data_IF_548762151766
#
_entry.id   IF_548762151766
#
_cell.length_a   1.000
_cell.length_b   1.000
_cell.length_c   1.000
_cell.angle_alpha   90.00
_cell.angle_beta   90.00
_cell.angle_gamma   90.00
#
_symmetry.space_group_name_H-M   'P 1'
#
loop_
_entity.id
_entity.type
_entity.pdbx_description
1 polymer ?
#
# COMPACT_ATOMS: atom_id res chain seq x y z
N UNK A 1 13.08 -8.24 -57.38
CA UNK A 1 13.63 -8.73 -56.36
C UNK A 1 13.58 -7.33 -55.11
N UNK A 2 13.05 -6.62 -55.08
CA UNK A 2 13.18 -5.21 -54.31
C UNK A 2 11.65 -5.52 -52.86
N UNK A 3 10.52 -6.28 -53.35
CA UNK A 3 9.91 -5.80 -52.90
C UNK A 3 9.67 -7.46 -51.97
N UNK A 4 10.13 -8.27 -52.02
CA UNK A 4 10.64 -9.34 -51.47
C UNK A 4 11.69 -9.00 -49.39
N UNK A 5 12.70 -7.23 -49.77
CA UNK A 5 13.02 -6.98 -48.90
C UNK A 5 11.99 -5.90 -48.13
N UNK A 6 10.97 -5.27 -48.91
CA UNK A 6 9.85 -4.49 -48.33
C UNK A 6 8.93 -5.37 -47.63
N UNK A 7 8.63 -6.33 -47.40
CA UNK A 7 7.62 -7.23 -47.02
C UNK A 7 8.48 -8.02 -45.67
N UNK A 8 9.75 -8.15 -45.87
CA UNK A 8 10.45 -8.67 -44.57
C UNK A 8 10.48 -7.77 -43.59
N UNK A 9 10.76 -6.22 -44.21
CA UNK A 9 10.69 -5.53 -43.44
C UNK A 9 9.64 -5.38 -42.67
N UNK A 10 8.47 -5.42 -42.99
CA UNK A 10 6.87 -4.74 -42.29
C UNK A 10 6.64 -5.70 -41.63
N UNK A 11 6.98 -7.08 -41.98
CA UNK A 11 7.26 -8.59 -40.62
C UNK A 11 7.69 -8.26 -39.70
N UNK A 12 9.09 -7.62 -39.59
CA UNK A 12 9.88 -7.64 -38.45
C UNK A 12 9.36 -6.64 -37.72
N UNK A 13 8.85 -5.75 -37.98
CA UNK A 13 8.58 -4.41 -37.39
C UNK A 13 7.18 -4.98 -36.60
N UNK A 14 6.12 -5.25 -37.47
CA UNK A 14 5.04 -5.64 -36.52
C UNK A 14 5.31 -6.61 -35.59
N UNK A 15 6.26 -7.90 -35.98
CA UNK A 15 6.13 -8.52 -34.91
C UNK A 15 6.71 -7.82 -33.53
N UNK A 16 8.13 -7.39 -33.90
CA UNK A 16 8.48 -6.68 -32.66
C UNK A 16 7.22 -5.86 -31.98
N UNK A 17 6.38 -5.03 -32.37
CA UNK A 17 5.44 -4.17 -31.87
C UNK A 17 4.44 -4.91 -31.04
N UNK A 18 3.86 -6.60 -31.32
CA UNK A 18 3.48 -6.59 -30.60
C UNK A 18 3.82 -7.76 -29.50
N UNK A 19 5.27 -7.71 -29.85
CA UNK A 19 5.77 -8.51 -28.64
C UNK A 19 6.28 -7.80 -27.45
N UNK A 20 6.41 -6.59 -28.09
CA UNK A 20 7.31 -5.35 -26.67
C UNK A 20 5.83 -5.04 -25.95
N UNK A 21 4.69 -5.13 -26.80
CA UNK A 21 3.28 -4.84 -25.92
C UNK A 21 2.70 -6.33 -25.27
N UNK A 22 2.89 -7.11 -25.39
CA UNK A 22 2.72 -8.26 -24.33
C UNK A 22 3.57 -8.29 -23.20
N UNK A 23 5.06 -7.96 -22.99
CA UNK A 23 5.57 -7.51 -22.23
C UNK A 23 5.30 -6.90 -20.98
N UNK A 24 4.92 -5.66 -21.51
CA UNK A 24 4.61 -4.47 -20.64
C UNK A 24 3.03 -4.89 -19.98
N UNK A 25 2.44 -5.38 -20.85
CA UNK A 25 1.02 -5.90 -20.36
C UNK A 25 1.03 -6.95 -19.07
N UNK A 26 2.13 -8.08 -18.88
CA UNK A 26 2.30 -8.86 -18.17
C UNK A 26 3.15 -8.17 -16.83
N UNK A 27 3.97 -7.21 -17.07
CA UNK A 27 4.48 -6.70 -15.88
C UNK A 27 3.48 -5.65 -14.96
N UNK A 28 2.54 -4.99 -15.63
CA UNK A 28 1.70 -4.37 -14.97
C UNK A 28 0.94 -5.27 -14.43
N UNK A 29 0.70 -6.28 -14.77
CA UNK A 29 -0.17 -7.60 -14.40
C UNK A 29 0.08 -8.30 -12.82
N UNK A 30 1.60 -8.34 -12.90
CA UNK A 30 2.06 -8.76 -12.18
C UNK A 30 2.21 -7.74 -11.15
N UNK A 31 2.64 -6.55 -10.72
CA UNK A 31 2.44 -5.49 -10.20
C UNK A 31 0.83 -5.05 -10.00
N UNK A 32 -0.03 -5.23 -10.16
CA UNK A 32 -1.44 -5.11 -9.57
C UNK A 32 -1.89 -6.09 -8.70
N UNK A 33 -1.20 -7.13 -9.00
CA UNK A 33 -1.30 -8.14 -8.32
C UNK A 33 -0.70 -8.71 -7.18
N UNK A 34 0.76 -7.86 -6.96
CA UNK A 34 1.33 -7.38 -5.89
C UNK A 34 0.78 -6.65 -5.03
N UNK A 35 0.14 -5.53 -5.65
CA UNK A 35 -0.41 -4.01 -4.78
C UNK A 35 -1.60 -4.84 -4.17
N UNK A 36 -2.35 -5.71 -4.78
CA UNK A 36 -3.65 -6.01 -4.33
C UNK A 36 -3.07 -7.07 -2.99
N UNK A 37 -2.26 -7.89 -3.14
CA UNK A 37 -1.86 -8.53 -2.33
C UNK A 37 -1.33 -7.86 -1.35
N UNK A 38 -0.62 -6.94 -1.40
CA UNK A 38 0.05 -5.90 -0.30
C UNK A 38 -0.98 -5.16 0.94
N UNK A 39 -2.34 -4.79 -0.50
CA UNK A 39 -3.03 -4.26 0.23
C UNK A 39 -4.11 -4.71 0.85
N UNK A 40 -4.34 -5.92 0.92
CA UNK A 40 -4.90 -6.74 1.53
C UNK A 40 -4.43 -7.49 3.04
N UNK A 41 -2.79 -7.69 3.01
CA UNK A 41 -2.08 -7.71 4.01
C UNK A 41 -2.35 -6.46 4.98
N UNK A 42 -1.89 -5.28 4.15
CA UNK A 42 -2.05 -4.40 5.39
C UNK A 42 -3.30 -4.12 5.93
N UNK A 43 -4.55 -4.42 5.45
CA UNK A 43 -5.97 -3.96 5.90
C UNK A 43 -6.30 -5.61 6.86
N UNK A 44 -5.82 -6.24 6.74
CA UNK A 44 -5.73 -7.67 7.94
C UNK A 44 -5.27 -7.62 8.95
N UNK A 45 -4.03 -6.68 8.43
CA UNK A 45 -3.18 -6.44 10.00
C UNK A 45 -3.70 -5.31 10.67
N UNK A 46 -4.41 -4.28 10.15
CA UNK A 46 -5.28 -3.09 10.42
C UNK A 46 -6.16 -4.13 11.45
N UNK A 47 -6.98 -4.59 10.93
CA UNK A 47 -8.36 -5.40 11.43
C UNK A 47 -7.94 -6.41 12.31
N UNK A 48 -6.64 -6.88 12.16
CA UNK A 48 -6.06 -7.83 13.39
C UNK A 48 -5.85 -7.03 15.43
N UNK A 49 -5.42 -5.82 14.83
CA UNK A 49 -5.12 -5.11 15.77
C UNK A 49 -6.27 -4.51 16.35
N UNK A 50 -7.15 -4.25 15.42
CA UNK A 50 -8.76 -3.19 15.83
C UNK A 50 -9.23 -4.36 17.13
N UNK A 51 -9.57 -5.76 16.81
CA UNK A 51 -9.86 -7.13 17.00
C UNK A 51 -8.95 -7.38 18.52
N UNK A 52 -8.04 -7.19 18.21
CA UNK A 52 -7.21 -7.30 19.50
C UNK A 52 -7.69 -6.77 20.96
N UNK A 53 -7.11 -4.72 20.15
CA UNK A 53 -7.46 -3.87 20.89
C UNK A 53 -9.20 -3.72 21.50
N UNK A 54 -10.18 -4.48 20.51
CA UNK A 54 -11.30 -4.59 21.17
C UNK A 54 -11.43 -5.71 22.81
N UNK A 55 -11.10 -6.12 22.59
CA UNK A 55 -10.82 -7.36 23.60
C UNK A 55 -9.91 -6.91 24.70
N UNK A 56 -8.60 -5.75 24.69
CA UNK A 56 -7.82 -5.47 25.44
C UNK A 56 -7.59 -4.01 25.55
N UNK A 57 -9.13 -2.82 25.85
CA UNK A 57 -8.74 -1.97 25.85
C UNK A 57 -8.10 -0.96 26.81
N UNK A 58 -7.09 -1.84 27.85
CA UNK A 58 -6.19 -1.23 28.53
C UNK A 58 -5.22 -0.69 27.64
N UNK A 59 -5.07 -1.76 26.46
CA UNK A 59 -3.74 -1.31 25.60
C UNK A 59 -4.08 -0.17 24.73
N UNK A 60 -5.52 0.11 24.25
CA UNK A 60 -5.14 1.42 23.77
C UNK A 60 -4.85 2.50 24.35
N UNK A 61 -4.90 2.47 25.56
CA UNK A 61 -4.63 3.74 26.83
C UNK A 61 -3.11 3.68 27.54
N UNK A 62 -2.11 2.50 26.93
CA UNK A 62 -1.38 2.20 27.45
C UNK A 62 -0.60 2.29 26.02
N UNK A 63 -0.76 2.13 25.34
CA UNK A 63 -0.36 2.64 23.66
C UNK A 63 1.13 1.41 23.40
N UNK A 64 1.79 2.25 22.47
CA UNK A 64 2.92 1.35 22.44
C UNK A 64 2.98 0.18 20.76
N UNK A 65 3.77 -0.24 21.11
CA UNK A 65 3.59 -1.79 19.58
C UNK A 65 2.89 -3.45 20.60
N UNK A 66 2.23 -3.92 19.44
CA UNK A 66 1.87 -5.35 19.86
C UNK A 66 2.66 -5.70 19.47
N UNK A 67 3.05 -7.58 19.64
CA UNK A 67 3.84 -8.18 18.84
C UNK A 67 3.04 -8.91 17.70
N UNK A 68 3.57 -10.25 17.05
CA UNK A 68 2.82 -10.75 16.30
C UNK A 68 2.07 -11.72 16.87
N UNK A 69 2.94 -12.24 18.02
CA UNK A 69 2.53 -13.08 18.69
C UNK A 69 0.62 -12.52 19.73
N UNK A 70 0.81 -11.66 19.74
CA UNK A 70 -0.30 -10.96 20.31
C UNK A 70 -1.73 -10.99 19.30
N UNK A 71 -1.40 -10.25 17.78
CA UNK A 71 -1.83 -10.27 16.99
C UNK A 71 -2.25 -11.39 16.41
N UNK A 72 -1.27 -12.56 16.78
CA UNK A 72 -2.29 -14.05 15.86
C UNK A 72 -1.69 -14.25 14.68
N UNK A 73 -0.68 -13.01 13.82
CA UNK A 73 -0.69 -13.24 12.37
C UNK A 73 1.10 -13.16 12.52
N UNK A 74 1.08 -14.35 11.44
CA UNK A 74 2.66 -13.63 10.74
C UNK A 74 3.17 -12.15 10.97
N UNK A 75 4.35 -12.08 11.84
CA UNK A 75 5.40 -10.93 11.64
C UNK A 75 5.41 -10.12 9.87
N UNK A 76 5.48 -9.09 9.53
CA UNK A 76 5.84 -8.57 8.10
C UNK A 76 6.39 -7.78 8.29
N UNK A 77 7.34 -7.77 7.45
CA UNK A 77 8.65 -6.41 7.68
C UNK A 77 7.76 -5.01 6.71
N UNK A 78 6.84 -5.27 5.99
CA UNK A 78 6.51 -4.42 5.23
C UNK A 78 4.91 -3.67 5.69
N UNK A 79 5.00 -3.91 7.00
CA UNK A 79 3.84 -2.99 7.46
C UNK A 79 4.41 -2.80 9.21
N UNK A 80 4.22 -1.82 9.90
CA UNK A 80 4.60 -1.17 10.86
C UNK A 80 3.34 -0.57 11.68
N UNK A 81 3.25 -0.59 12.89
CA UNK A 81 2.16 0.37 13.40
C UNK A 81 2.84 0.89 14.79
N UNK A 82 2.04 1.68 15.62
CA UNK A 82 1.89 2.40 16.64
C UNK A 82 0.70 2.46 17.28
N UNK A 83 0.29 2.58 18.33
CA UNK A 83 -0.68 2.40 19.15
C UNK A 83 -0.66 4.19 20.67
N UNK A 84 -1.37 4.90 19.90
CA UNK A 84 -0.78 6.42 20.45
C UNK A 84 -1.83 7.18 20.35
N UNK A 85 -2.13 7.84 21.42
CA UNK A 85 -3.24 9.02 21.95
C UNK A 85 -4.93 7.79 21.58
N UNK A 86 -4.79 6.53 22.03
CA UNK A 86 -5.68 6.22 21.53
C UNK A 86 -6.22 5.76 20.70
N UNK A 87 -5.49 6.01 19.59
CA UNK A 87 -5.45 5.91 18.44
C UNK A 87 -4.19 4.91 17.64
N UNK A 88 -5.23 4.38 17.14
CA UNK A 88 -3.77 2.95 15.79
C UNK A 88 -3.52 3.73 14.49
N UNK A 89 -2.12 3.70 14.34
CA UNK A 89 -1.23 3.54 13.41
C UNK A 89 -0.50 3.16 12.48
N UNK A 90 -1.26 2.35 11.56
CA UNK A 90 -0.84 1.68 10.67
C UNK A 90 0.00 2.38 9.36
N UNK A 91 1.25 1.65 9.23
CA UNK A 91 1.65 2.25 7.88
C UNK A 91 2.60 1.15 7.25
N UNK A 92 2.83 1.47 5.45
CA UNK A 92 3.64 0.81 5.12
C UNK A 92 4.78 2.15 3.92
N UNK A 93 5.72 1.41 3.88
CA UNK A 93 6.55 2.04 2.31
C UNK A 93 5.23 2.31 1.17
N UNK A 94 5.31 3.60 0.86
CA UNK A 94 4.86 3.69 -0.76
C UNK A 94 5.80 3.01 -1.46
N UNK A 95 4.74 1.93 -2.26
CA UNK A 95 5.09 1.55 -3.27
C UNK A 95 4.16 1.94 -4.95
N UNK A 96 4.44 1.87 -5.87
CA UNK A 96 3.52 2.04 -6.71
C UNK A 96 2.56 1.60 -7.07
N UNK A 97 1.27 2.24 -6.85
CA UNK A 97 -0.33 1.85 -7.07
C UNK A 97 -1.08 0.94 -5.68
N UNK A 98 0.14 1.20 -4.72
CA UNK A 98 -0.78 0.40 -3.48
C UNK A 98 -1.71 1.67 -2.57
N UNK A 99 -1.10 2.82 -3.02
CA UNK A 99 -2.32 3.33 -2.40
C UNK A 99 -3.71 3.40 -3.41
N UNK A 100 -3.36 3.43 -4.40
CA UNK A 100 -4.89 3.26 -5.50
C UNK A 100 -5.69 1.59 -4.86
N UNK A 101 -5.09 0.77 -4.90
CA UNK A 101 -5.10 -0.74 -4.19
C UNK A 101 -5.62 -0.60 -2.98
N UNK A 102 -4.77 0.78 -2.12
CA UNK A 102 -5.55 0.81 -0.63
C UNK A 102 -6.76 1.41 -0.69
N UNK A 103 -7.30 2.28 -1.53
CA UNK A 103 -8.40 2.99 -1.18
C UNK A 103 -9.49 2.67 -1.77
N UNK A 104 -9.14 1.44 -3.37
CA UNK A 104 -10.40 0.26 -3.41
C UNK A 104 -10.86 -0.58 -2.69
N UNK A 105 -9.94 -1.35 -1.68
CA UNK A 105 -9.70 -2.03 -0.67
C UNK A 105 -10.82 -1.77 0.28
N UNK A 106 -10.76 -0.08 0.79
CA UNK A 106 -11.00 0.42 1.82
C UNK A 106 -12.01 0.99 1.84
N UNK A 107 -13.05 1.56 0.89
CA UNK A 107 -13.86 2.10 -0.06
C UNK A 107 -13.44 3.14 0.05
N UNK A 108 -12.04 4.05 -0.02
CA UNK A 108 -12.20 5.55 -0.30
C UNK A 108 -11.68 6.13 1.50
N UNK A 109 -11.73 4.91 2.26
CA UNK A 109 -11.53 5.57 3.49
C UNK A 109 -10.78 7.01 4.00
N UNK A 110 -11.50 7.82 4.40
CA UNK A 110 -11.02 9.46 4.85
C UNK A 110 -9.73 9.62 5.69
N UNK A 111 -9.66 7.99 6.26
CA UNK A 111 -8.49 7.83 7.38
C UNK A 111 -7.51 7.54 6.72
N UNK A 112 -7.20 7.20 5.27
CA UNK A 112 -5.97 6.81 4.56
C UNK A 112 -5.24 7.87 4.00
N UNK A 113 -4.16 8.13 3.76
CA UNK A 113 -3.37 9.14 3.49
C UNK A 113 -1.62 8.76 3.00
N UNK A 114 -1.26 9.85 2.38
CA UNK A 114 1.07 9.78 2.28
C UNK A 114 1.13 10.31 3.86
N UNK A 115 2.08 10.16 4.18
CA UNK A 115 2.99 11.19 5.28
C UNK A 115 4.23 11.58 4.28
N UNK A 116 4.31 12.96 5.00
CA UNK A 116 4.78 14.09 4.11
C UNK A 116 5.36 15.16 4.98
N UNK A 117 6.78 15.54 5.38
CA UNK A 117 6.68 16.58 6.22
C UNK A 117 6.25 16.41 7.67
N UNK A 118 6.39 14.86 8.12
CA UNK A 118 5.82 14.54 9.14
C UNK A 118 4.03 15.29 9.54
N UNK A 119 3.60 15.54 8.60
CA UNK A 119 1.92 15.32 8.46
C UNK A 119 1.47 14.40 7.42
N UNK A 120 0.06 14.71 7.88
CA UNK A 120 -0.72 13.30 7.08
C UNK A 120 -1.16 14.38 6.21
N UNK A 121 -1.19 13.70 4.92
CA UNK A 121 -1.89 14.27 3.65
C UNK A 121 -2.99 13.17 3.19
N UNK A 122 -4.40 13.55 2.99
CA UNK A 122 -5.58 13.04 2.71
C UNK A 122 -4.97 12.36 1.04
N UNK A 123 -6.05 11.61 0.60
CA UNK A 123 -5.60 11.49 -0.80
C UNK A 123 -6.01 12.46 -2.01
N UNK A 124 -6.36 13.49 -1.34
CA UNK A 124 -6.26 14.58 -2.17
C UNK A 124 -5.05 15.52 -2.04
N UNK A 125 -4.41 15.27 -1.35
CA UNK A 125 -3.26 15.89 -1.21
C UNK A 125 -3.63 16.82 -0.01
N UNK A 126 -4.20 17.16 0.94
CA UNK A 126 -4.75 18.12 1.59
C UNK A 126 -3.93 17.84 2.79
N UNK A 127 -3.21 18.26 3.72
CA UNK A 127 -2.71 18.61 5.34
C UNK A 127 -4.15 17.93 6.02
N UNK A 128 -4.33 17.04 6.62
CA UNK A 128 -4.99 17.19 7.91
C UNK A 128 -4.21 17.48 9.38
N UNK A 129 -5.30 17.63 10.06
CA UNK A 129 -4.96 18.74 11.42
C UNK A 129 -4.61 17.25 12.56
N UNK A 130 -3.61 16.39 12.29
CA UNK A 130 -3.37 15.75 13.19
C UNK A 130 -1.87 15.73 13.59
N UNK A 131 -1.55 15.31 15.11
CA UNK A 131 -0.30 15.06 15.08
C UNK A 131 0.06 13.64 15.29
N UNK A 132 1.30 13.52 14.09
CA UNK A 132 1.59 12.01 14.11
C UNK A 132 2.70 12.00 14.62
N UNK A 133 2.76 10.78 15.23
CA UNK A 133 4.06 10.43 16.70
C UNK A 133 5.45 10.24 15.56
N UNK A 134 6.20 10.96 16.17
CA UNK A 134 7.45 11.21 15.28
C UNK A 134 8.59 9.88 14.83
N UNK A 135 7.67 8.61 15.82
CA UNK A 135 8.04 6.87 14.69
C UNK A 135 8.00 6.94 13.69
N UNK A 136 7.03 7.42 12.71
CA UNK A 136 6.50 7.32 12.11
C UNK A 136 7.13 8.08 10.91
N UNK A 137 7.97 7.43 9.59
CA UNK A 137 8.55 8.17 8.53
C UNK A 137 7.75 9.12 7.82
N UNK A 138 8.71 9.54 6.92
CA UNK A 138 7.94 10.19 5.33
C UNK A 138 7.64 9.16 4.91
N UNK A 139 7.38 10.12 3.71
CA UNK A 139 7.05 8.76 2.38
C UNK A 139 6.56 7.76 2.83
N UNK A 140 5.64 7.41 3.52
CA UNK A 140 4.41 5.93 4.20
C UNK A 140 3.37 6.18 3.73
N UNK A 141 3.08 5.16 3.27
CA UNK A 141 1.19 5.08 3.00
C UNK A 141 0.59 5.30 4.95
N UNK A 142 -0.41 5.81 5.48
CA UNK A 142 -1.02 6.05 6.84
C UNK A 142 -2.29 5.93 6.93
N UNK A 143 -3.00 4.51 7.42
CA UNK A 143 -4.44 4.35 7.94
C UNK A 143 -3.85 4.49 8.98
N UNK A 144 -4.96 5.18 10.22
CA UNK A 144 -5.26 5.46 11.32
C UNK A 144 -6.64 4.73 11.46
N UNK A 145 -7.31 4.73 12.39
CA UNK A 145 -8.65 4.38 13.27
C UNK A 145 -8.57 4.87 14.33
#
# INVERSE_FOLDING_TARGET
MGWFIVFIMVITTTGNFWFTSQLSRSEHRHQAAENTQQAATFIRYMNAINDYLHQHQERRTAGGRLTSAQLGIPGTDTVSHIISQQRVFVWATETPGLMAALREQSNDSALLGRVENGRLLDTAGRALSITLPSVIPDHVILWMN
#
